data_IF_737684946968
#
_entry.id   IF_737684946968
#
_cell.length_a   1.000
_cell.length_b   1.000
_cell.length_c   1.000
_cell.angle_alpha   90.00
_cell.angle_beta   90.00
_cell.angle_gamma   90.00
#
_symmetry.space_group_name_H-M   'P 1'
#
loop_
_entity.id
_entity.type
_entity.pdbx_description
1 polymer ?
#
# COMPACT_ATOMS: atom_id res chain seq x y z
N UNK A 1 -16.36 20.33 12.84
CA UNK A 1 -16.33 19.33 13.72
C UNK A 1 -14.81 18.29 13.28
N UNK A 2 -14.14 18.16 13.78
CA UNK A 2 -12.81 17.42 13.31
C UNK A 2 -12.86 15.91 13.54
N UNK A 3 -13.72 15.01 13.67
CA UNK A 3 -13.21 13.91 13.36
C UNK A 3 -12.35 13.01 13.32
N UNK A 4 -11.99 13.26 12.02
CA UNK A 4 -10.96 11.85 11.32
C UNK A 4 -9.42 12.00 11.16
N UNK A 5 -9.19 13.93 11.49
CA UNK A 5 -7.82 13.94 11.83
C UNK A 5 -6.92 13.59 12.94
N UNK A 6 -5.85 12.85 12.98
CA UNK A 6 -5.22 12.06 14.10
C UNK A 6 -3.74 13.43 13.84
N UNK A 7 -3.76 14.89 14.71
CA UNK A 7 -2.63 15.35 14.85
C UNK A 7 -1.18 14.54 16.18
N UNK A 8 -0.59 14.90 15.08
CA UNK A 8 0.45 14.67 15.82
C UNK A 8 1.11 15.65 16.46
N UNK A 9 0.28 15.82 17.96
CA UNK A 9 1.29 17.20 18.49
C UNK A 9 2.57 17.34 18.74
N UNK A 10 3.63 18.06 18.62
CA UNK A 10 4.43 17.98 18.77
C UNK A 10 5.18 17.22 20.17
N UNK A 11 5.71 16.46 20.57
CA UNK A 11 6.69 16.04 21.75
C UNK A 11 7.60 16.86 21.84
N UNK A 12 8.28 17.62 20.84
CA UNK A 12 9.11 18.41 20.97
C UNK A 12 9.24 19.96 20.28
N UNK A 13 8.02 20.74 20.58
CA UNK A 13 8.01 22.12 20.21
C UNK A 13 7.89 22.85 21.64
N UNK A 14 8.75 23.20 22.58
CA UNK A 14 9.07 24.21 23.36
C UNK A 14 10.28 24.94 22.35
N UNK A 15 9.41 26.00 21.71
CA UNK A 15 10.55 26.94 20.85
C UNK A 15 9.64 27.77 19.91
N UNK A 16 10.19 29.50 20.76
CA UNK A 16 9.88 30.69 19.65
C UNK A 16 9.05 30.79 18.57
N UNK A 17 7.90 31.92 18.97
CA UNK A 17 6.62 31.76 17.94
C UNK A 17 7.51 32.88 16.69
N UNK A 18 8.38 32.74 15.99
CA UNK A 18 9.41 33.36 14.97
C UNK A 18 10.11 32.52 14.35
N UNK A 19 9.90 31.01 14.20
CA UNK A 19 10.51 30.15 13.02
C UNK A 19 9.29 29.52 12.60
N UNK A 20 9.58 29.11 11.29
CA UNK A 20 8.69 28.75 10.20
C UNK A 20 8.68 27.03 10.64
N UNK A 21 7.18 26.96 10.81
CA UNK A 21 6.90 24.97 10.95
C UNK A 21 8.18 24.30 10.71
N UNK A 22 8.48 23.49 11.30
CA UNK A 22 9.66 22.51 10.57
C UNK A 22 8.81 21.90 9.68
N UNK A 23 9.84 21.37 8.74
CA UNK A 23 8.77 20.16 7.07
C UNK A 23 7.97 18.80 8.20
N UNK A 24 6.89 18.52 7.76
CA UNK A 24 6.02 17.26 7.93
C UNK A 24 5.76 16.37 7.13
N UNK A 25 5.24 15.37 6.91
CA UNK A 25 4.49 14.36 6.33
C UNK A 25 3.34 14.86 6.58
N UNK A 26 1.95 14.54 5.89
CA UNK A 26 1.07 14.70 6.02
C UNK A 26 -0.12 13.52 5.02
N UNK A 27 -0.04 13.11 5.43
CA UNK A 27 -1.31 11.71 5.01
C UNK A 27 -2.74 12.33 4.98
N UNK A 28 -3.30 11.21 3.97
CA UNK A 28 -4.90 11.17 3.75
C UNK A 28 -5.04 10.20 3.57
N UNK A 29 -5.60 9.07 3.97
CA UNK A 29 -6.35 7.81 3.83
C UNK A 29 -7.38 7.51 4.00
N UNK A 30 -7.94 7.22 2.64
CA UNK A 30 -9.45 6.42 2.17
C UNK A 30 -9.85 5.23 2.11
N UNK A 31 -10.23 4.27 2.54
CA UNK A 31 -10.97 2.88 2.56
C UNK A 31 -12.43 2.92 1.99
N UNK A 32 -12.94 2.61 1.24
CA UNK A 32 -14.33 2.60 0.69
C UNK A 32 -14.44 1.11 0.50
N UNK A 33 -15.45 -0.03 1.26
CA UNK A 33 -15.96 -1.20 1.48
C UNK A 33 -17.47 -1.27 0.62
N UNK A 34 -18.10 0.06 1.97
CA UNK A 34 -19.37 -0.01 1.72
C UNK A 34 -19.76 0.85 0.79
N UNK A 35 -21.10 0.74 -0.05
CA UNK A 35 -21.75 1.42 -1.02
C UNK A 35 -23.21 1.28 -1.29
N UNK A 36 -23.39 2.47 -0.40
CA UNK A 36 -25.00 2.04 -0.38
C UNK A 36 -25.58 1.98 -1.81
N UNK A 37 -25.39 2.29 -3.02
CA UNK A 37 -26.08 2.40 -3.79
C UNK A 37 -25.39 1.19 -5.01
N UNK A 38 -24.41 0.33 -4.76
CA UNK A 38 -23.80 -0.71 -5.42
C UNK A 38 -24.94 -1.94 -4.73
N UNK A 39 -24.61 -3.07 -5.51
CA UNK A 39 -25.35 -4.08 -5.12
C UNK A 39 -25.05 -4.92 -3.98
N UNK A 40 -26.02 -5.18 -2.95
CA UNK A 40 -25.76 -5.44 -1.32
C UNK A 40 -25.46 -4.63 -0.91
N UNK A 41 -25.96 -3.23 -0.87
CA UNK A 41 -26.13 -1.96 -0.56
C UNK A 41 -27.65 -1.44 0.32
N UNK A 42 -27.52 -0.50 0.82
CA UNK A 42 -29.11 -0.16 1.41
C UNK A 42 -30.28 0.11 0.24
N UNK A 43 -30.02 1.04 -0.85
CA UNK A 43 -30.53 1.90 -2.28
C UNK A 43 -30.04 0.91 -3.57
N UNK A 44 -29.68 0.18 -3.86
CA UNK A 44 -28.54 -0.41 -4.89
C UNK A 44 -29.64 0.20 -6.17
N UNK A 45 -28.68 0.63 -6.97
CA UNK A 45 -29.46 0.98 -8.44
C UNK A 45 -29.51 -0.72 -9.48
N UNK A 46 -30.33 0.02 -10.45
CA UNK A 46 -30.78 -1.41 -11.29
C UNK A 46 -29.54 -2.03 -11.50
N UNK A 47 -28.51 -1.10 -11.91
CA UNK A 47 -27.35 -1.42 -13.12
C UNK A 47 -26.14 -0.70 -12.62
N UNK A 48 -25.23 -1.30 -11.55
CA UNK A 48 -23.91 -0.93 -10.80
C UNK A 48 -23.01 -1.07 -11.71
N UNK A 49 -23.14 -2.03 -13.05
CA UNK A 49 -22.23 -2.07 -14.04
C UNK A 49 -21.24 -3.27 -12.94
N UNK A 50 -21.65 -4.55 -12.89
CA UNK A 50 -21.76 -5.57 -12.13
C UNK A 50 -20.63 -5.61 -10.80
N UNK A 51 -20.43 -4.10 -10.33
CA UNK A 51 -19.83 -3.55 -9.14
C UNK A 51 -20.44 -4.24 -7.62
N UNK A 52 -20.45 -4.65 -6.58
CA UNK A 52 -20.43 -4.80 -5.16
C UNK A 52 -19.61 -4.28 -4.12
N UNK A 53 -20.29 -4.91 -3.02
CA UNK A 53 -19.64 -4.52 -1.92
C UNK A 53 -17.99 -4.58 -1.70
N UNK A 54 -17.08 -4.47 -1.29
CA UNK A 54 -15.91 -5.06 -1.25
C UNK A 54 -15.37 -4.80 0.30
N UNK A 55 -14.72 -5.76 0.55
CA UNK A 55 -14.55 -6.11 1.98
C UNK A 55 -13.06 -5.68 2.53
N UNK A 56 -11.78 -5.66 1.57
CA UNK A 56 -10.63 -5.44 2.12
C UNK A 56 -10.88 -3.69 2.34
N UNK A 57 -11.40 -3.17 1.76
CA UNK A 57 -10.32 -1.74 1.64
C UNK A 57 -10.30 -1.20 2.59
N UNK A 58 -11.49 -1.01 3.36
CA UNK A 58 -11.30 -0.62 4.91
C UNK A 58 -10.44 -0.84 5.98
N UNK A 59 -9.96 -2.70 5.59
CA UNK A 59 -9.05 -3.23 6.36
C UNK A 59 -7.48 -2.63 5.85
N UNK A 60 -7.61 -2.53 4.24
CA UNK A 60 -6.36 -2.16 4.00
C UNK A 60 -6.03 -0.52 4.68
N UNK A 61 -6.99 0.20 4.45
CA UNK A 61 -6.92 1.42 4.44
C UNK A 61 -6.53 1.62 6.33
N UNK A 62 -6.93 0.72 7.38
CA UNK A 62 -6.94 0.90 8.90
C UNK A 62 -5.07 0.15 9.12
N UNK A 63 -4.87 -1.00 8.10
CA UNK A 63 -3.22 -1.59 8.32
C UNK A 63 -2.42 -0.32 8.00
N UNK A 64 -2.79 0.50 7.03
CA UNK A 64 -1.85 1.71 6.36
C UNK A 64 -1.78 2.60 7.29
N UNK A 65 -2.98 3.45 7.93
CA UNK A 65 -2.83 3.81 8.99
C UNK A 65 -2.65 3.73 10.51
N UNK A 66 -2.39 2.76 10.00
CA UNK A 66 -1.59 1.95 11.80
C UNK A 66 0.47 1.81 11.04
N UNK A 67 0.31 1.53 10.07
CA UNK A 67 1.60 1.38 9.64
C UNK A 67 2.21 2.79 9.77
N UNK A 68 1.06 4.19 9.31
CA UNK A 68 1.94 5.45 9.19
C UNK A 68 1.88 5.51 10.60
N UNK A 69 1.22 5.92 11.36
CA UNK A 69 1.21 6.16 13.09
C UNK A 69 2.70 5.18 13.93
N UNK A 70 2.97 3.82 13.29
CA UNK A 70 3.73 2.38 14.29
C UNK A 70 5.15 2.33 13.61
N UNK A 71 4.90 2.76 12.65
CA UNK A 71 6.37 2.49 11.78
C UNK A 71 6.89 3.79 10.86
N UNK A 72 6.15 4.76 10.64
CA UNK A 72 6.74 5.49 9.34
C UNK A 72 8.01 6.26 10.23
N UNK A 73 8.86 6.41 9.02
CA UNK A 73 9.87 7.34 9.94
C UNK A 73 10.79 7.61 8.76
N UNK A 74 10.90 9.26 8.68
CA UNK A 74 11.58 10.14 8.01
C UNK A 74 12.14 11.17 9.37
N UNK A 75 13.10 11.00 9.38
CA UNK A 75 13.92 12.10 10.39
C UNK A 75 13.67 13.56 9.47
N UNK A 76 13.67 13.97 8.17
CA UNK A 76 13.98 15.32 7.80
C UNK A 76 11.89 15.84 7.48
N UNK A 77 11.31 14.57 7.52
CA UNK A 77 9.59 14.71 7.17
C UNK A 77 8.86 14.07 7.90
N UNK A 78 9.31 14.34 9.32
CA UNK A 78 8.62 13.51 10.63
C UNK A 78 6.67 13.81 10.24
N UNK A 79 6.33 12.42 10.71
CA UNK A 79 4.67 12.67 10.32
C UNK A 79 4.26 13.43 11.12
N UNK A 80 3.10 14.35 10.46
CA UNK A 80 2.55 15.15 11.38
C UNK A 80 1.05 15.49 11.13
N UNK A 81 0.82 14.54 10.37
CA UNK A 81 -1.06 14.32 10.33
C UNK A 81 -1.53 13.07 9.97
N UNK A 82 -2.07 12.40 10.23
CA UNK A 82 -3.15 11.63 9.33
C UNK A 82 -4.68 11.65 9.33
N UNK A 83 -5.27 11.93 8.24
CA UNK A 83 -6.93 11.99 8.21
C UNK A 83 -6.76 10.20 7.60
N UNK A 84 -8.15 9.96 7.80
CA UNK A 84 -8.67 8.71 8.03
C UNK A 84 -10.16 8.58 7.27
N UNK A 85 -10.33 8.08 6.33
CA UNK A 85 -11.97 8.05 6.52
C UNK A 85 -12.65 6.71 5.92
N UNK A 86 -13.69 5.97 5.91
CA UNK A 86 -13.65 4.93 5.94
C UNK A 86 -15.31 4.93 5.73
N UNK A 87 -15.45 3.82 4.54
CA UNK A 87 -17.06 3.17 4.55
C UNK A 87 -16.80 1.72 4.89
N UNK A 88 -17.08 1.35 6.02
CA UNK A 88 -17.47 0.18 6.08
C UNK A 88 -18.87 -0.78 6.66
N UNK A 89 -19.28 -1.55 6.34
CA UNK A 89 -20.57 -2.22 6.63
C UNK A 89 -21.01 -2.20 8.03
N UNK A 90 -19.58 -2.13 9.20
CA UNK A 90 -19.99 -2.13 10.50
C UNK A 90 -18.62 -1.22 10.79
N UNK A 91 -19.23 0.36 11.04
CA UNK A 91 -18.21 0.72 11.54
C UNK A 91 -17.56 0.79 12.59
N UNK A 92 -16.72 0.89 13.37
CA UNK A 92 -15.86 1.11 14.49
C UNK A 92 -14.70 2.14 14.12
N UNK A 93 -14.49 2.54 15.78
CA UNK A 93 -13.86 3.77 15.75
C UNK A 93 -12.39 2.59 15.40
N UNK A 94 -11.24 4.22 15.28
CA UNK A 94 -10.25 3.59 14.63
C UNK A 94 -9.01 3.93 16.04
N UNK A 95 -8.56 2.90 16.96
CA UNK A 95 -7.55 3.14 17.97
C UNK A 95 -5.89 3.62 17.27
N UNK A 96 -5.69 4.45 17.66
CA UNK A 96 -4.24 5.19 17.57
C UNK A 96 -3.04 3.48 18.06
N UNK A 97 -2.54 3.75 17.51
CA UNK A 97 -1.33 2.20 18.07
C UNK A 97 -0.60 3.00 19.08
N UNK A 98 -0.46 4.01 19.25
CA UNK A 98 0.77 4.74 19.90
C UNK A 98 0.11 4.73 21.35
N UNK A 99 -1.49 5.38 21.24
CA UNK A 99 -1.91 5.80 22.37
C UNK A 99 -3.07 4.99 22.69
N UNK A 100 -2.87 4.39 22.51
CA UNK A 100 -4.38 3.41 22.66
C UNK A 100 -5.69 4.23 22.35
N UNK A 101 -5.69 5.17 22.10
CA UNK A 101 -6.96 6.63 22.01
C UNK A 101 -7.60 6.12 20.85
N UNK A 102 -9.31 6.19 21.03
CA UNK A 102 -10.20 5.91 19.95
C UNK A 102 -10.76 6.75 19.11
N UNK A 103 -10.37 6.99 17.75
CA UNK A 103 -10.82 8.32 17.75
C UNK A 103 -12.13 7.60 16.61
N UNK A 104 -13.20 8.53 16.16
CA UNK A 104 -14.33 8.58 15.29
C UNK A 104 -13.79 8.79 14.15
N UNK A 105 -14.30 7.66 13.41
CA UNK A 105 -14.01 7.72 11.46
C UNK A 105 -14.93 8.24 10.60
N UNK A 106 -14.69 9.10 9.94
CA UNK A 106 -16.44 10.08 8.85
C UNK A 106 -16.15 9.19 7.31
N UNK A 107 -17.05 8.68 7.42
CA UNK A 107 -17.52 7.82 6.37
C UNK A 107 -17.25 8.73 4.88
N UNK A 108 -16.35 7.76 3.90
CA UNK A 108 -15.54 8.62 3.05
C UNK A 108 -16.61 8.67 1.83
N UNK A 109 -18.10 9.31 1.90
CA UNK A 109 -18.69 10.30 1.00
C UNK A 109 -17.84 11.22 0.10
N UNK A 110 -18.41 11.46 -1.01
CA UNK A 110 -17.57 12.43 -1.90
C UNK A 110 -17.61 13.70 -1.50
N UNK A 111 -18.25 14.50 -0.34
CA UNK A 111 -18.14 16.00 0.76
C UNK A 111 -17.00 15.21 1.44
N UNK A 112 -17.25 14.41 2.05
CA UNK A 112 -15.90 14.42 3.16
C UNK A 112 -14.61 14.16 2.67
N UNK A 113 -13.86 13.44 1.65
CA UNK A 113 -12.93 13.45 1.21
C UNK A 113 -12.55 14.68 0.35
N UNK A 114 -13.32 15.57 -0.48
CA UNK A 114 -13.34 17.00 -0.77
C UNK A 114 -12.29 17.81 0.20
N UNK A 115 -13.63 18.06 1.57
CA UNK A 115 -13.10 18.75 2.69
C UNK A 115 -12.03 18.34 3.15
N UNK A 116 -11.58 16.93 3.81
CA UNK A 116 -10.44 15.93 4.06
C UNK A 116 -9.15 16.49 2.52
N UNK A 117 -9.40 16.83 1.43
CA UNK A 117 -8.17 17.32 0.90
C UNK A 117 -7.97 18.65 0.49
N UNK A 118 -8.84 19.27 1.24
CA UNK A 118 -8.74 21.06 1.27
C UNK A 118 -7.79 20.85 2.21
N UNK A 119 -8.02 20.57 3.85
CA UNK A 119 -7.80 20.66 5.01
C UNK A 119 -5.86 20.20 4.91
N UNK A 120 -5.99 18.90 3.89
CA UNK A 120 -4.69 18.19 3.54
C UNK A 120 -3.59 19.00 2.92
N UNK A 121 -4.22 19.67 1.64
CA UNK A 121 -3.83 21.02 0.79
C UNK A 121 -3.33 21.95 1.96
N UNK A 122 -3.81 22.38 2.41
CA UNK A 122 -3.44 23.59 3.82
C UNK A 122 -2.37 23.14 4.73
N UNK A 123 -2.26 22.17 4.98
CA UNK A 123 -1.07 21.08 5.61
C UNK A 123 0.16 21.29 4.86
N UNK A 124 -0.09 20.91 3.41
CA UNK A 124 0.67 20.43 2.81
C UNK A 124 1.38 21.91 2.19
N UNK A 125 0.51 22.97 2.14
CA UNK A 125 1.10 24.12 1.76
C UNK A 125 1.84 25.51 2.75
N UNK A 126 1.76 24.96 3.86
CA UNK A 126 2.55 24.94 5.30
C UNK A 126 3.96 25.30 5.05
N UNK A 127 4.88 24.50 3.98
CA UNK A 127 5.99 24.57 4.38
C UNK A 127 6.45 23.91 2.73
N UNK A 128 7.35 24.38 2.38
CA UNK A 128 7.82 24.21 0.91
C UNK A 128 8.49 22.26 0.75
N UNK A 129 9.20 22.02 2.01
CA UNK A 129 10.11 20.78 2.06
C UNK A 129 8.72 19.78 2.95
N UNK A 130 7.25 20.36 3.34
CA UNK A 130 6.39 19.23 3.49
C UNK A 130 6.37 17.93 2.50
N UNK A 131 5.85 17.03 2.65
CA UNK A 131 5.54 15.72 2.04
C UNK A 131 4.45 14.95 2.12
N UNK A 132 3.19 15.54 0.74
CA UNK A 132 2.52 14.71 1.05
C UNK A 132 2.03 13.59 0.80
N UNK A 133 1.20 12.89 1.65
CA UNK A 133 0.67 11.11 1.40
C UNK A 133 -0.63 11.15 0.70
N UNK A 134 -0.71 10.56 -0.21
CA UNK A 134 -2.53 9.97 -0.49
C UNK A 134 -2.66 8.71 -0.66
N UNK A 135 -3.25 8.03 0.28
CA UNK A 135 -3.37 6.76 -0.01
C UNK A 135 -5.01 6.65 -0.33
N UNK A 136 -5.21 5.57 -1.55
CA UNK A 136 -6.91 5.45 -1.83
C UNK A 136 -6.78 3.72 -1.78
N UNK A 137 -8.16 3.24 -1.07
CA UNK A 137 -8.30 1.69 -1.67
C UNK A 137 -9.85 1.73 -1.86
N UNK A 138 -10.32 1.02 -3.00
CA UNK A 138 -12.04 0.90 -3.26
C UNK A 138 -11.89 0.97 -4.57
N UNK A 139 -13.20 0.86 -4.66
CA UNK A 139 -13.27 0.68 -6.28
C UNK A 139 -12.99 2.09 -7.37
N UNK A 140 -12.28 1.81 -8.47
CA UNK A 140 -11.68 3.02 -9.23
C UNK A 140 -12.64 2.49 -10.67
N UNK A 141 -12.46 3.40 -11.92
CA UNK A 141 -12.41 3.22 -13.30
C UNK A 141 -11.54 4.37 -13.58
N UNK A 142 -11.54 3.53 -14.97
CA UNK A 142 -10.43 4.70 -16.09
C UNK A 142 -11.02 4.61 -17.73
N UNK A 143 -10.66 5.83 -17.81
CA UNK A 143 -10.80 5.97 -19.33
C UNK A 143 -9.59 6.44 -20.09
N UNK A 144 -8.69 5.92 -21.09
CA UNK A 144 -7.12 6.67 -21.09
C UNK A 144 -6.57 6.97 -19.69
N UNK A 145 -6.07 8.16 -19.90
CA UNK A 145 -5.57 9.12 -18.45
C UNK A 145 -6.33 9.00 -17.35
N UNK A 146 -8.05 9.68 -17.75
CA UNK A 146 -9.00 9.63 -16.44
C UNK A 146 -8.84 8.69 -15.64
N UNK A 147 -8.93 9.08 -14.67
CA UNK A 147 -9.04 8.06 -13.02
C UNK A 147 -10.14 8.72 -12.39
N UNK A 148 -11.61 8.04 -11.87
CA UNK A 148 -12.51 8.20 -11.23
C UNK A 148 -12.32 7.60 -9.99
N UNK A 149 -11.87 7.78 -8.36
CA UNK A 149 -11.77 7.16 -7.38
C UNK A 149 -13.25 7.13 -6.86
N UNK A 150 -13.81 5.96 -6.52
CA UNK A 150 -15.31 5.93 -6.29
C UNK A 150 -15.71 5.85 -4.57
N UNK A 151 -16.27 7.12 -4.65
CA UNK A 151 -16.76 7.17 -2.83
C UNK A 151 -17.93 6.10 -2.28
N UNK A 152 -18.18 6.26 -1.24
CA UNK A 152 -19.30 5.65 -0.65
C UNK A 152 -20.47 5.96 -1.64
N UNK A 153 -20.92 7.29 -2.25
CA UNK A 153 -21.86 7.79 -2.57
C UNK A 153 -22.02 7.75 -3.94
N UNK A 154 -21.16 7.12 -4.68
CA UNK A 154 -21.26 6.89 -5.96
C UNK A 154 -22.61 6.54 -6.73
N UNK A 155 -23.46 6.74 -7.79
CA UNK A 155 -24.77 6.56 -8.01
C UNK A 155 -26.01 7.61 -7.07
N UNK A 156 -25.41 8.45 -5.81
CA UNK A 156 -26.19 9.15 -5.29
C UNK A 156 -27.53 9.59 -6.13
N UNK A 157 -26.27 10.29 -6.95
CA UNK A 157 -26.99 11.19 -8.37
C UNK A 157 -27.25 10.77 -9.64
N UNK A 158 -28.59 10.14 -9.40
CA UNK A 158 -29.15 9.15 -10.51
C UNK A 158 -28.81 9.69 -12.40
N UNK A 159 -28.44 11.34 -12.73
CA UNK A 159 -28.37 11.47 -13.69
C UNK A 159 -26.75 11.38 -13.71
N UNK A 160 -26.51 11.76 -13.03
CA UNK A 160 -24.53 11.91 -13.15
C UNK A 160 -23.80 11.21 -11.72
N UNK A 161 -23.84 9.80 -12.06
CA UNK A 161 -23.12 8.82 -11.01
C UNK A 161 -21.90 9.10 -10.57
N UNK A 162 -20.51 9.80 -11.39
CA UNK A 162 -19.48 10.28 -10.97
C UNK A 162 -19.41 11.38 -10.37
N UNK A 163 -20.82 11.89 -9.70
CA UNK A 163 -20.51 12.90 -8.76
C UNK A 163 -20.45 12.79 -7.51
N UNK A 164 -20.64 11.33 -6.97
CA UNK A 164 -19.87 10.49 -6.13
C UNK A 164 -18.86 9.84 -6.38
N UNK A 165 -17.66 10.71 -6.94
CA UNK A 165 -16.53 10.15 -7.35
C UNK A 165 -15.71 11.56 -7.22
N UNK A 166 -14.33 10.86 -6.93
CA UNK A 166 -12.93 11.58 -7.18
C UNK A 166 -12.26 11.71 -8.47
N UNK A 167 -12.52 12.85 -9.34
CA UNK A 167 -11.13 13.00 -10.14
C UNK A 167 -9.90 13.45 -10.25
N UNK A 168 -9.08 12.32 -10.03
CA UNK A 168 -7.52 11.80 -9.60
C UNK A 168 -6.90 12.35 -10.22
N UNK A 169 -6.93 12.23 -11.79
CA UNK A 169 -5.84 13.58 -12.74
C UNK A 169 -6.03 15.11 -11.81
N UNK A 170 -7.08 15.30 -12.02
CA UNK A 170 -7.82 16.60 -11.27
C UNK A 170 -6.89 17.30 -10.58
N UNK A 171 -6.96 16.17 -8.56
CA UNK A 171 -6.96 15.97 -7.69
C UNK A 171 -5.02 16.49 -7.49
N UNK A 172 -4.27 15.40 -8.74
CA UNK A 172 -3.08 15.91 -8.99
C UNK A 172 -2.50 17.30 -9.97
N UNK A 173 -3.56 17.44 -10.64
CA UNK A 173 -3.21 18.62 -11.17
C UNK A 173 -3.90 20.06 -10.37
N UNK A 174 -4.64 20.20 -9.33
CA UNK A 174 -4.37 21.06 -8.34
C UNK A 174 -3.62 20.81 -7.03
N UNK A 175 -2.60 20.01 -6.86
CA UNK A 175 -1.91 19.80 -6.44
C UNK A 175 -0.70 20.79 -6.65
N UNK A 176 -0.26 20.88 -8.24
CA UNK A 176 1.02 21.77 -8.55
C UNK A 176 1.11 22.82 -7.93
N UNK A 177 -0.11 23.34 -7.28
CA UNK A 177 0.15 24.87 -6.77
C UNK A 177 0.42 24.63 -5.64
N UNK A 178 0.30 23.65 -4.61
CA UNK A 178 0.80 23.04 -3.16
C UNK A 178 2.20 23.84 -2.87
N UNK A 179 2.65 23.99 -1.76
CA UNK A 179 4.32 24.38 -1.59
C UNK A 179 5.00 22.98 -1.23
N UNK A 180 4.36 21.95 -1.08
CA UNK A 180 4.93 20.80 -0.99
C UNK A 180 5.29 20.38 -2.00
N UNK A 181 7.07 19.90 -1.53
CA UNK A 181 8.10 19.72 -2.37
C UNK A 181 7.76 17.74 -2.83
N UNK A 182 7.22 17.15 -2.09
CA UNK A 182 7.50 15.98 -2.73
C UNK A 182 5.53 15.22 -2.38
N UNK A 183 5.05 14.68 -3.20
CA UNK A 183 3.58 14.20 -3.54
C UNK A 183 3.56 12.14 -3.42
N UNK A 184 3.16 11.37 -2.89
CA UNK A 184 3.46 10.59 -2.71
C UNK A 184 1.88 10.12 -2.89
N UNK A 185 1.30 8.88 -4.28
CA UNK A 185 -0.12 8.57 -4.10
C UNK A 185 0.16 7.24 -4.38
N UNK A 186 -0.75 6.11 -3.18
CA UNK A 186 -0.95 5.09 -3.25
C UNK A 186 -2.19 4.90 -3.46
N UNK A 187 -2.64 3.96 -4.84
CA UNK A 187 -4.19 4.13 -5.51
C UNK A 187 -4.27 2.35 -5.57
N UNK A 188 -4.76 1.68 -4.65
CA UNK A 188 -5.37 0.55 -4.50
C UNK A 188 -6.81 0.12 -5.29
N UNK A 189 -7.12 0.56 -6.80
CA UNK A 189 -8.42 0.76 -6.99
C UNK A 189 -7.75 -0.50 -8.61
N UNK A 190 -9.24 -0.70 -9.13
CA UNK A 190 -8.97 -0.93 -10.66
C UNK A 190 -8.95 0.38 -11.40
N UNK A 191 -8.45 -0.37 -12.54
CA UNK A 191 -8.47 1.13 -13.31
C UNK A 191 -9.00 0.42 -14.79
N UNK A 192 -10.13 -0.81 -14.94
CA UNK A 192 -10.56 -1.09 -16.25
C UNK A 192 -11.37 -0.01 -16.24
N UNK A 193 -12.16 -0.11 -17.52
CA UNK A 193 -12.83 0.96 -18.27
C UNK A 193 -14.39 0.54 -18.02
N UNK A 194 -15.50 1.11 -17.61
CA UNK A 194 -16.88 0.67 -17.48
C UNK A 194 -17.62 1.54 -18.56
N UNK A 195 -18.75 0.82 -19.62
CA UNK A 195 -19.09 0.66 -20.00
C UNK A 195 -20.07 1.96 -19.48
N UNK A 196 -20.74 1.85 -18.81
CA UNK A 196 -22.01 2.49 -18.02
C UNK A 196 -21.78 4.21 -17.78
N UNK A 197 -20.36 3.79 -17.39
CA UNK A 197 -19.71 5.00 -16.62
C UNK A 197 -19.16 5.78 -17.72
N UNK A 198 -18.90 4.91 -19.09
CA UNK A 198 -17.84 5.77 -20.14
C UNK A 198 -19.22 6.29 -21.13
N UNK A 199 -20.39 6.00 -21.06
CA UNK A 199 -21.13 6.19 -21.58
C UNK A 199 -22.00 7.14 -20.88
N UNK A 200 -22.20 7.40 -19.80
CA UNK A 200 -22.66 8.86 -18.97
C UNK A 200 -21.57 9.80 -18.98
N UNK A 201 -20.39 9.72 -19.19
CA UNK A 201 -19.39 10.74 -18.82
C UNK A 201 -18.82 11.29 -20.42
N UNK A 202 -19.79 11.46 -21.58
CA UNK A 202 -19.30 11.68 -22.91
C UNK A 202 -19.10 12.94 -23.19
N UNK A 203 -18.35 14.08 -22.29
CA UNK A 203 -17.11 15.13 -22.05
C UNK A 203 -15.96 14.48 -20.92
N UNK A 204 -15.41 13.87 -20.76
CA UNK A 204 -14.48 13.90 -19.98
C UNK A 204 -14.87 13.67 -18.55
N UNK A 205 -15.73 14.06 -17.63
CA UNK A 205 -16.01 13.65 -16.61
C UNK A 205 -15.49 12.59 -15.87
N UNK A 206 -14.08 13.08 -15.02
CA UNK A 206 -13.98 11.52 -13.85
C UNK A 206 -14.42 11.84 -12.52
N UNK A 207 -15.41 12.86 -12.40
CA UNK A 207 -16.23 13.03 -11.06
C UNK A 207 -15.93 14.63 -10.62
N UNK A 208 -16.05 14.47 -9.32
CA UNK A 208 -15.62 15.81 -8.23
C UNK A 208 -14.09 16.46 -8.62
N UNK A 209 -13.82 17.46 -8.90
CA UNK A 209 -12.22 17.91 -8.95
C UNK A 209 -12.18 18.76 -7.85
N UNK A 210 -11.58 18.47 -6.78
CA UNK A 210 -11.28 18.72 -5.46
C UNK A 210 -10.79 20.48 -5.35
N UNK A 211 -10.22 20.40 -6.37
CA UNK A 211 -8.89 21.27 -5.99
C UNK A 211 -8.60 21.98 -7.72
N UNK A 212 -8.74 22.84 -8.05
CA UNK A 212 -8.93 24.00 -9.35
C UNK A 212 -7.67 23.99 -9.90
N UNK A 213 -7.52 23.65 -11.39
CA UNK A 213 -6.12 23.43 -12.04
C UNK A 213 -5.26 24.68 -11.87
N UNK A 214 -4.13 24.75 -11.90
CA UNK A 214 -3.14 25.82 -11.71
C UNK A 214 -1.48 24.82 -12.25
N UNK A 215 -0.85 26.46 -12.82
CA UNK A 215 0.40 26.14 -12.91
C UNK A 215 1.12 25.98 -11.75
N UNK A 216 2.23 25.75 -10.99
CA UNK A 216 3.15 25.40 -10.12
C UNK A 216 3.65 27.08 -10.19
N UNK A 217 3.73 27.84 -9.13
CA UNK A 217 4.50 28.78 -9.01
C UNK A 217 5.67 28.91 -9.25
N UNK A 218 6.66 29.76 -10.06
CA UNK A 218 7.66 29.91 -10.29
C UNK A 218 8.95 29.75 -9.58
N UNK A 219 8.52 30.95 -8.23
CA UNK A 219 9.53 30.76 -6.89
C UNK A 219 9.22 29.02 -6.12
N UNK A 220 8.82 28.30 -6.61
CA UNK A 220 8.70 26.89 -5.89
C UNK A 220 9.45 26.05 -6.23
N UNK A 221 10.50 25.12 -5.80
CA UNK A 221 11.15 24.52 -6.06
C UNK A 221 10.31 23.38 -6.89
N UNK A 222 11.34 22.63 -7.83
CA UNK A 222 10.67 21.20 -8.73
C UNK A 222 9.81 20.44 -7.54
N UNK A 223 9.07 20.06 -8.04
CA UNK A 223 7.66 19.27 -7.21
C UNK A 223 8.24 17.50 -8.06
N UNK A 224 7.95 16.83 -6.66
CA UNK A 224 8.41 16.02 -6.96
C UNK A 224 7.08 14.63 -6.56
N UNK A 225 6.39 14.06 -7.85
CA UNK A 225 5.14 13.48 -7.46
C UNK A 225 5.27 12.22 -8.08
N UNK A 226 4.53 11.25 -7.60
CA UNK A 226 4.94 9.84 -7.84
C UNK A 226 3.70 9.13 -7.44
N UNK A 227 2.45 8.46 -8.68
CA UNK A 227 1.35 7.82 -8.15
C UNK A 227 1.67 6.42 -8.37
N UNK A 228 1.64 5.98 -7.63
CA UNK A 228 1.98 3.81 -7.43
C UNK A 228 0.34 3.18 -8.04
N UNK A 229 0.01 2.43 -8.60
CA UNK A 229 -1.32 2.15 -9.09
C UNK A 229 -1.23 1.04 -8.74
N UNK A 230 -2.39 0.02 -8.34
CA UNK A 230 -2.14 -1.40 -8.07
C UNK A 230 -2.28 -2.23 -9.12
N UNK A 231 -2.41 -1.73 -10.68
CA UNK A 231 -2.49 -2.51 -11.38
C UNK A 231 -2.61 -1.73 -12.90
N UNK A 232 -1.98 -2.42 -14.52
CA UNK A 232 -1.83 -1.48 -15.09
C UNK A 232 -3.34 -1.04 -15.87
N UNK A 233 -3.16 -0.01 -16.37
CA UNK A 233 -4.62 0.83 -17.08
C UNK A 233 -5.09 -0.01 -17.86
N UNK A 234 -6.60 -0.59 -18.06
CA UNK A 234 -7.18 -1.29 -18.58
C UNK A 234 -7.65 -2.44 -17.46
N UNK A 235 -6.72 -2.76 -16.02
CA UNK A 235 -6.29 -4.22 -15.67
C UNK A 235 -7.41 -4.21 -14.08
N UNK A 236 -7.95 -5.08 -13.36
CA UNK A 236 -8.62 -5.05 -12.47
C UNK A 236 -7.51 -4.96 -10.85
N UNK A 237 -7.68 -4.30 -10.06
CA UNK A 237 -7.28 -4.29 -8.78
C UNK A 237 -7.63 -6.00 -8.04
N UNK A 238 -7.10 -6.74 -7.24
CA UNK A 238 -7.69 -7.92 -6.16
C UNK A 238 -7.52 -7.77 -4.95
N UNK A 239 -8.29 -8.24 -3.95
CA UNK A 239 -8.02 -8.54 -2.28
C UNK A 239 -8.54 -9.99 -1.84
N UNK A 240 -8.21 -10.70 -1.02
CA UNK A 240 -8.86 -11.59 -0.42
C UNK A 240 -9.99 -11.15 0.98
N UNK A 241 -11.24 -11.72 0.75
CA UNK A 241 -12.42 -11.23 1.19
C UNK A 241 -11.78 -11.50 2.72
N UNK A 242 -12.41 -10.19 3.32
CA UNK A 242 -11.83 -9.22 4.99
C UNK A 242 -10.81 -9.68 5.28
N UNK A 243 -9.90 -9.83 4.65
CA UNK A 243 -8.42 -8.93 4.77
C UNK A 243 -7.72 -8.49 3.57
N UNK A 244 -6.66 -7.85 4.25
CA UNK A 244 -5.90 -6.25 3.50
C UNK A 244 -5.90 -6.97 2.06
N UNK A 245 -5.80 -5.60 0.96
CA UNK A 245 -5.32 -6.22 -0.40
C UNK A 245 -4.09 -6.71 -0.77
N UNK A 246 -4.09 -7.66 -1.50
CA UNK A 246 -3.15 -7.96 -2.53
C UNK A 246 -1.79 -6.57 -2.52
N UNK A 247 -2.47 -5.50 -3.08
CA UNK A 247 -1.00 -4.56 -3.43
C UNK A 247 -1.13 -3.89 -2.23
N UNK A 248 -1.71 -3.83 -0.85
CA UNK A 248 -1.77 -3.08 0.32
C UNK A 248 -0.66 -4.13 1.07
N UNK A 249 -0.88 -5.04 1.37
CA UNK A 249 -0.16 -6.41 1.76
C UNK A 249 1.21 -5.94 1.20
N UNK A 250 1.50 -6.32 -0.13
CA UNK A 250 2.68 -6.29 -1.24
C UNK A 250 3.37 -4.75 -0.51
N UNK A 251 2.93 -3.77 -0.40
CA UNK A 251 3.33 -2.04 -0.30
C UNK A 251 3.57 -2.32 1.45
N UNK A 252 3.09 -2.62 2.09
CA UNK A 252 3.20 -2.51 3.37
C UNK A 252 4.49 -3.31 4.03
N UNK A 253 4.41 -4.97 3.59
CA UNK A 253 6.21 -5.56 3.53
C UNK A 253 7.30 -5.13 2.70
N UNK A 254 6.80 -4.55 1.46
CA UNK A 254 8.04 -3.43 1.04
C UNK A 254 8.75 -2.64 2.21
N UNK A 255 7.62 -1.81 2.32
CA UNK A 255 8.09 -0.47 3.50
C UNK A 255 8.71 -1.27 4.71
N UNK A 256 8.13 -2.75 5.25
CA UNK A 256 8.94 -2.99 6.51
C UNK A 256 10.45 -3.85 5.91
N UNK A 257 10.62 -3.51 4.68
CA UNK A 257 11.85 -4.10 4.72
C UNK A 257 12.24 -4.57 3.36
N UNK A 258 11.18 -5.03 2.51
CA UNK A 258 11.48 -5.61 1.33
C UNK A 258 12.16 -4.44 0.39
N UNK A 259 11.61 -3.34 0.34
CA UNK A 259 12.55 -2.23 -0.47
C UNK A 259 13.28 -1.66 0.02
N UNK A 260 14.54 -1.83 1.09
CA UNK A 260 15.12 -1.38 1.83
C UNK A 260 16.41 -1.75 1.31
N UNK A 261 17.46 -0.99 1.93
CA UNK A 261 18.78 -0.48 1.13
C UNK A 261 19.45 0.33 2.38
N UNK A 262 21.05 -0.22 2.70
CA UNK A 262 22.00 0.64 4.06
C UNK A 262 23.07 1.33 3.13
N UNK A 263 22.77 2.14 2.07
CA UNK A 263 24.56 2.62 1.21
C UNK A 263 25.08 3.10 2.30
N UNK A 264 24.49 3.83 3.56
CA UNK A 264 25.12 4.87 4.49
C UNK A 264 25.02 3.99 5.79
N UNK A 265 24.56 2.74 6.16
CA UNK A 265 24.64 2.26 7.23
C UNK A 265 23.39 2.14 8.19
N UNK A 266 22.52 3.68 7.45
CA UNK A 266 20.66 3.53 8.13
C UNK A 266 19.71 2.43 6.49
N UNK A 267 19.43 1.56 7.39
CA UNK A 267 18.40 1.03 6.11
C UNK A 267 16.97 1.96 5.78
N UNK A 268 16.83 2.41 4.59
CA UNK A 268 16.16 3.62 3.98
C UNK A 268 15.05 2.73 2.88
N UNK A 269 14.24 3.14 2.56
CA UNK A 269 13.13 2.94 1.47
C UNK A 269 13.04 3.71 0.50
N UNK A 270 13.48 3.43 -0.87
CA UNK A 270 13.47 4.66 -1.52
C UNK A 270 12.20 4.20 -2.63
N UNK A 271 11.58 5.00 -3.15
CA UNK A 271 10.79 5.23 -4.18
C UNK A 271 10.66 4.38 -5.42
N UNK A 272 12.07 4.21 -6.04
CA UNK A 272 12.02 3.08 -6.86
C UNK A 272 12.82 1.71 -6.37
N UNK A 273 13.29 1.12 -5.16
CA UNK A 273 12.98 0.17 -5.00
C UNK A 273 11.38 -0.22 -4.62
N UNK A 274 10.92 -0.01 -4.02
CA UNK A 274 9.61 0.15 -3.43
C UNK A 274 9.01 -0.71 -4.80
N UNK A 275 8.80 0.37 -6.00
CA UNK A 275 8.56 -0.33 -7.14
C UNK A 275 8.74 -1.90 -6.97
N UNK A 276 10.23 -2.14 -7.36
CA UNK A 276 10.59 -3.22 -7.53
C UNK A 276 10.13 -4.47 -6.58
N UNK A 277 9.97 -4.18 -5.01
CA UNK A 277 9.69 -4.90 -3.96
C UNK A 277 8.16 -5.42 -4.25
N UNK A 278 6.90 -4.05 -4.41
CA UNK A 278 5.64 -4.38 -4.69
C UNK A 278 5.42 -5.63 -5.89
N UNK A 279 6.43 -5.07 -6.94
CA UNK A 279 6.14 -5.98 -8.35
C UNK A 279 6.65 -7.54 -8.11
N UNK A 280 7.59 -7.04 -7.18
CA UNK A 280 7.84 -9.05 -6.51
C UNK A 280 6.74 -10.01 -6.26
N UNK A 281 6.48 -9.35 -5.20
CA UNK A 281 5.63 -9.82 -4.41
C UNK A 281 4.08 -10.43 -5.42
N UNK A 282 3.53 -9.18 -6.45
CA UNK A 282 2.73 -9.47 -7.15
C UNK A 282 3.24 -10.90 -8.31
N UNK A 283 4.41 -10.65 -8.74
CA UNK A 283 4.69 -12.14 -9.02
C UNK A 283 4.61 -13.40 -8.28
N UNK A 284 5.12 -13.67 -7.13
CA UNK A 284 4.89 -14.70 -6.49
C UNK A 284 3.73 -15.52 -6.41
N UNK A 285 3.56 -16.75 -6.66
CA UNK A 285 2.52 -17.58 -6.43
C UNK A 285 2.42 -18.12 -4.94
N UNK A 286 3.00 -17.83 -3.95
CA UNK A 286 2.87 -18.60 -2.78
C UNK A 286 2.33 -16.90 -2.07
N UNK A 287 2.48 -15.91 -2.42
CA UNK A 287 1.88 -14.74 -2.16
C UNK A 287 0.56 -14.33 -2.50
N UNK A 288 0.13 -13.88 -4.25
CA UNK A 288 -0.53 -13.81 -4.96
C UNK A 288 -1.55 -14.85 -5.65
N UNK A 289 -1.51 -15.92 -5.02
CA UNK A 289 -1.85 -16.85 -5.06
C UNK A 289 -2.32 -17.42 -6.71
N UNK A 290 -3.39 -17.80 -7.31
CA UNK A 290 -4.34 -17.77 -8.88
C UNK A 290 -4.22 -16.84 -9.68
N UNK A 291 -3.95 -14.98 -9.09
CA UNK A 291 -3.75 -13.78 -9.33
C UNK A 291 -2.32 -13.07 -9.66
N UNK A 292 -1.05 -14.29 -9.29
CA UNK A 292 0.12 -13.93 -9.53
C UNK A 292 0.07 -13.66 -10.94
N UNK A 293 1.01 -12.30 -11.04
CA UNK A 293 1.42 -12.22 -12.35
C UNK A 293 0.23 -11.01 -13.39
N UNK A 294 -1.01 -11.55 -12.51
CA UNK A 294 -2.43 -10.87 -13.52
C UNK A 294 -2.48 -9.43 -13.20
N UNK A 295 -2.38 -9.11 -11.61
CA UNK A 295 -2.18 -7.78 -11.51
C UNK A 295 -0.67 -7.40 -11.32
N UNK A 296 -0.42 -6.41 -12.25
CA UNK A 296 0.49 -5.88 -12.80
C UNK A 296 0.92 -4.25 -11.94
N UNK A 297 1.02 -4.07 -10.96
CA UNK A 297 1.56 -2.99 -9.95
C UNK A 297 2.28 -1.58 -11.25
N UNK A 298 2.14 -0.22 -11.32
CA UNK A 298 2.62 0.63 -12.18
C UNK A 298 2.82 1.57 -11.46
N UNK A 299 4.00 2.54 -11.86
CA UNK A 299 4.05 3.99 -11.48
C UNK A 299 3.94 4.84 -12.64
N UNK A 300 3.72 6.30 -12.42
CA UNK A 300 3.40 7.23 -13.74
C UNK A 300 5.04 8.08 -13.52
N UNK A 301 5.05 8.91 -12.89
CA UNK A 301 6.32 9.13 -12.64
C UNK A 301 6.96 8.91 -11.57
N UNK A 302 8.54 8.41 -11.58
CA UNK A 302 9.32 7.42 -11.07
C UNK A 302 10.58 8.56 -10.19
N UNK A 303 10.34 10.00 -9.75
CA UNK A 303 11.26 10.53 -9.73
C UNK A 303 12.12 9.90 -7.76
N UNK A 304 13.46 9.43 -8.00
CA UNK A 304 13.99 9.18 -6.31
C UNK A 304 14.08 9.67 -5.81
N UNK A 305 13.75 9.31 -4.37
CA UNK A 305 14.14 9.97 -2.97
C UNK A 305 13.52 9.15 -2.03
N UNK A 306 14.56 8.91 -0.77
CA UNK A 306 14.26 8.25 0.25
C UNK A 306 12.80 8.92 1.07
N UNK A 307 11.61 7.77 0.81
CA UNK A 307 10.36 7.68 1.30
C UNK A 307 10.47 7.33 2.95
N UNK A 308 11.09 6.43 3.40
CA UNK A 308 11.31 6.02 4.72
C UNK A 308 12.33 5.64 5.25
N UNK A 309 12.65 5.52 6.59
CA UNK A 309 13.83 4.84 6.84
C UNK A 309 13.29 3.92 8.58
N UNK A 310 13.99 2.71 7.75
CA UNK A 310 13.49 1.06 9.57
C UNK A 310 13.96 1.72 10.23
N UNK A 311 13.60 1.62 11.63
CA UNK A 311 14.51 1.57 12.99
C UNK A 311 15.06 0.47 13.66
N UNK A 312 14.29 -0.64 12.31
CA UNK A 312 15.52 -1.99 12.61
C UNK A 312 15.81 -2.89 11.63
N UNK A 313 16.40 -3.78 11.64
CA UNK A 313 16.57 -4.79 10.73
C UNK A 313 15.57 -4.99 9.51
N UNK A 314 16.07 -5.09 8.41
CA UNK A 314 14.57 -5.37 7.65
C UNK A 314 14.44 -6.85 7.64
N UNK A 315 12.64 -6.86 7.17
CA UNK A 315 12.06 -8.26 6.90
C UNK A 315 12.12 -8.13 5.50
N UNK A 316 12.75 -9.62 4.80
CA UNK A 316 12.17 -9.75 3.41
C UNK A 316 12.01 -11.43 3.10
N UNK A 317 11.34 -11.26 2.39
CA UNK A 317 10.59 -13.02 1.72
C UNK A 317 11.66 -13.81 1.88
N UNK A 318 11.97 -14.99 2.00
CA UNK A 318 12.92 -15.98 1.68
C UNK A 318 12.08 -17.38 0.94
N UNK A 319 11.95 -17.37 -0.48
CA UNK A 319 11.73 -19.04 -1.24
C UNK A 319 12.84 -19.82 -0.90
N UNK A 320 12.82 -21.08 -0.06
CA UNK A 320 13.16 -22.21 0.19
C UNK A 320 12.59 -23.29 -0.74
N UNK A 321 13.48 -24.01 -1.63
CA UNK A 321 12.95 -25.35 -2.34
C UNK A 321 14.00 -26.17 -2.38
N UNK A 322 13.64 -27.26 -2.96
CA UNK A 322 15.00 -28.29 -3.03
C UNK A 322 15.02 -28.00 -5.03
N UNK A 323 16.01 -29.17 -5.25
CA UNK A 323 16.53 -28.93 -6.66
C UNK A 323 16.82 -30.84 -6.81
N UNK A 324 16.12 -31.25 -7.63
CA UNK A 324 15.12 -30.87 -8.39
C UNK A 324 13.76 -30.54 -7.56
N UNK A 325 12.71 -29.60 -7.56
CA UNK A 325 11.79 -29.15 -6.86
C UNK A 325 10.45 -29.87 -6.75
N UNK A 326 10.34 -31.30 -7.03
CA UNK A 326 9.36 -32.33 -6.85
C UNK A 326 10.24 -33.12 -5.39
N UNK A 327 10.96 -32.80 -5.30
CA UNK A 327 11.07 -32.91 -3.54
C UNK A 327 10.94 -32.00 -2.55
N UNK A 328 10.46 -30.91 -3.32
CA UNK A 328 9.70 -29.99 -2.30
C UNK A 328 7.89 -30.62 -1.65
N UNK A 329 7.86 -31.34 -1.72
CA UNK A 329 6.23 -32.48 -1.76
C UNK A 329 6.83 -33.18 -0.36
N UNK A 330 8.15 -34.27 -0.23
CA UNK A 330 8.50 -34.77 0.82
C UNK A 330 9.63 -34.29 1.69
N UNK A 331 10.33 -33.31 0.98
CA UNK A 331 10.98 -32.11 2.42
C UNK A 331 10.30 -31.97 3.77
N UNK A 332 10.77 -32.25 4.77
CA UNK A 332 11.12 -31.47 6.09
C UNK A 332 12.22 -30.11 5.86
N UNK A 333 11.69 -28.71 5.65
CA UNK A 333 12.84 -27.56 5.83
C UNK A 333 13.06 -27.40 7.13
N UNK A 334 13.98 -26.90 7.80
CA UNK A 334 14.62 -26.05 8.46
C UNK A 334 15.41 -24.87 8.44
N UNK A 335 15.24 -23.67 8.82
CA UNK A 335 16.21 -22.70 9.26
C UNK A 335 16.85 -22.55 10.47
N UNK A 336 18.11 -22.33 10.18
CA UNK A 336 18.82 -22.07 11.30
C UNK A 336 19.42 -20.57 11.39
N UNK A 337 19.62 -19.90 12.62
CA UNK A 337 20.52 -18.33 12.49
C UNK A 337 21.52 -18.47 12.76
N UNK A 338 22.37 -17.83 12.64
CA UNK A 338 24.28 -17.65 12.94
C UNK A 338 24.91 -19.01 12.55
N UNK A 339 24.62 -20.05 11.71
CA UNK A 339 25.33 -20.94 11.29
C UNK A 339 24.85 -22.56 11.55
N UNK A 340 25.24 -23.30 11.54
CA UNK A 340 24.71 -24.85 11.23
C UNK A 340 24.45 -24.97 12.58
N UNK A 341 25.00 -24.91 13.70
CA UNK A 341 24.98 -25.01 14.90
C UNK A 341 23.98 -23.97 15.60
N UNK A 342 23.80 -23.60 15.21
CA UNK A 342 22.46 -22.10 15.35
C UNK A 342 21.33 -22.58 16.20
N UNK A 343 21.08 -21.52 16.66
CA UNK A 343 19.50 -21.93 17.30
C UNK A 343 18.35 -21.61 15.91
N UNK A 344 17.60 -22.90 15.91
CA UNK A 344 15.90 -23.50 15.21
C UNK A 344 15.65 -21.80 15.01
N UNK A 345 15.14 -21.57 13.84
CA UNK A 345 13.95 -20.11 13.77
C UNK A 345 12.51 -20.91 13.43
N UNK A 346 12.78 -21.11 12.74
CA UNK A 346 11.65 -22.02 11.67
C UNK A 346 11.47 -23.09 10.96
N UNK A 347 11.04 -24.18 10.97
CA UNK A 347 10.72 -25.25 10.94
C UNK A 347 9.19 -25.82 9.61
N UNK A 348 9.39 -26.22 8.30
CA UNK A 348 8.21 -26.69 7.85
C UNK A 348 8.17 -28.55 7.98
N UNK A 349 7.25 -29.15 8.39
CA UNK A 349 7.28 -30.56 8.37
C UNK A 349 6.74 -31.14 6.95
N UNK A 350 7.50 -32.05 7.06
CA UNK A 350 7.37 -33.04 5.78
C UNK A 350 5.40 -32.99 6.33
N UNK A 351 4.99 -32.68 4.47
CA UNK A 351 3.64 -32.93 4.34
C UNK A 351 2.41 -31.84 5.41
N UNK A 352 3.26 -30.79 5.64
CA UNK A 352 2.64 -29.38 5.53
C UNK A 352 2.97 -28.73 3.85
N UNK A 353 2.06 -29.05 2.90
CA UNK A 353 2.44 -28.46 1.88
C UNK A 353 0.88 -28.19 1.24
N UNK A 354 1.60 -27.16 -0.07
CA UNK A 354 0.29 -26.88 -0.34
C UNK A 354 -0.44 -27.96 -1.53
N UNK A 355 -1.61 -28.13 -0.69
CA UNK A 355 -2.14 -29.42 -1.96
C UNK A 355 -2.60 -29.35 -3.56
N UNK A 356 -2.45 -28.13 -3.62
CA UNK A 356 -2.91 -27.72 -5.46
C UNK A 356 -1.73 -27.48 -5.76
N UNK A 357 -0.49 -27.64 -5.43
CA UNK A 357 1.07 -27.12 -5.50
C UNK A 357 1.98 -27.62 -4.77
N UNK A 358 2.20 -29.23 -4.38
CA UNK A 358 2.85 -29.93 -4.22
C UNK A 358 4.91 -29.57 -4.30
N UNK A 359 4.91 -29.20 -5.26
CA UNK A 359 5.82 -28.25 -5.73
C UNK A 359 6.50 -27.18 -5.38
N UNK A 360 5.77 -25.99 -4.39
CA UNK A 360 5.47 -24.95 -4.18
C UNK A 360 6.72 -24.86 -3.12
N UNK A 361 7.79 -23.81 -3.15
CA UNK A 361 8.66 -23.09 -2.00
C UNK A 361 7.95 -22.66 -0.90
N UNK A 362 8.94 -23.43 -0.14
CA UNK A 362 8.12 -22.94 1.31
C UNK A 362 9.02 -21.58 1.55
N UNK A 363 7.34 -20.52 1.28
CA UNK A 363 7.68 -19.06 1.30
C UNK A 363 7.83 -18.58 3.10
N UNK A 364 8.90 -18.01 3.72
CA UNK A 364 9.06 -17.72 5.22
C UNK A 364 9.38 -16.06 4.78
N UNK A 365 9.26 -15.55 6.04
CA UNK A 365 9.92 -13.91 6.01
C UNK A 365 10.87 -13.86 6.95
N UNK A 366 11.90 -13.68 6.50
CA UNK A 366 13.17 -13.31 7.81
C UNK A 366 14.26 -12.04 8.15
N UNK A 367 14.59 -11.67 8.58
CA UNK A 367 15.59 -10.14 9.19
C UNK A 367 16.71 -10.62 8.23
N UNK A 368 17.30 -9.30 8.39
CA UNK A 368 18.91 -9.52 7.58
C UNK A 368 20.13 -10.27 8.46
N UNK A 369 20.60 -11.29 8.02
CA UNK A 369 21.16 -11.92 8.67
C UNK A 369 21.83 -13.37 8.28
N UNK A 370 22.71 -14.13 8.89
CA UNK A 370 23.55 -15.46 8.18
C UNK A 370 22.45 -16.51 8.94
N UNK A 371 21.86 -17.20 7.57
CA UNK A 371 20.93 -18.20 8.10
C UNK A 371 22.04 -19.76 7.50
N UNK A 372 21.56 -21.09 8.21
CA UNK A 372 21.29 -21.86 7.51
C UNK A 372 20.12 -23.18 7.46
N UNK A 373 19.95 -23.07 5.73
CA UNK A 373 18.71 -23.45 4.97
C UNK A 373 18.79 -25.29 5.20
N UNK A 374 17.90 -25.87 5.64
CA UNK A 374 18.32 -27.32 5.41
C UNK A 374 17.08 -28.46 4.62
N UNK A 375 17.13 -29.17 3.74
CA UNK A 375 15.76 -30.17 3.71
C UNK A 375 16.36 -31.34 4.25
N UNK A 376 15.16 -31.89 4.37
CA UNK A 376 15.47 -33.61 5.05
C UNK A 376 14.61 -34.15 4.04
N UNK A 377 15.14 -35.14 3.23
CA UNK A 377 14.08 -36.37 2.72
C UNK A 377 14.60 -37.59 2.67
N UNK A 378 13.60 -38.08 3.77
CA UNK A 378 13.57 -39.23 4.59
C UNK A 378 14.59 -39.14 5.54
N UNK A 379 14.87 -40.35 6.17
CA UNK A 379 15.90 -40.74 7.40
C UNK A 379 17.61 -40.36 6.77
N UNK A 380 17.85 -40.18 5.69
CA UNK A 380 19.36 -40.27 4.73
C UNK A 380 19.63 -39.71 4.25
N UNK A 381 18.86 -38.43 3.44
CA UNK A 381 19.56 -37.58 3.44
C UNK A 381 19.55 -35.94 3.99
N UNK A 382 20.17 -35.51 3.81
CA UNK A 382 20.27 -33.28 3.89
C UNK A 382 20.49 -33.07 2.94
N UNK A 383 20.02 -31.86 2.51
CA UNK A 383 20.82 -30.93 1.91
C UNK A 383 20.70 -29.65 2.72
N UNK A 384 21.57 -29.27 2.60
CA UNK A 384 22.43 -27.49 3.55
C UNK A 384 22.83 -26.78 2.37
N UNK A 385 22.36 -25.37 2.66
CA UNK A 385 23.02 -24.35 2.46
C UNK A 385 23.07 -22.82 3.01
N UNK A 386 24.33 -21.93 3.13
CA UNK A 386 24.56 -21.14 4.38
C UNK A 386 23.99 -20.35 3.07
N UNK A 387 23.22 -19.14 3.81
CA UNK A 387 22.79 -17.80 2.99
C UNK A 387 22.86 -16.79 3.56
N UNK A 388 23.50 -15.70 3.61
CA UNK A 388 22.99 -14.55 4.19
C UNK A 388 21.80 -13.82 3.08
N UNK A 389 20.68 -13.53 4.23
CA UNK A 389 19.27 -12.85 3.68
C UNK A 389 19.19 -11.32 3.89
N UNK A 390 19.10 -10.85 3.13
CA UNK A 390 19.42 -9.27 2.76
C UNK A 390 18.04 -8.83 1.83
N UNK A 391 17.55 -7.28 1.57
CA UNK A 391 16.73 -7.20 0.70
C UNK A 391 17.16 -7.40 -1.06
N UNK A 392 16.19 -7.82 -2.18
CA UNK A 392 14.92 -7.55 -1.98
C UNK A 392 14.27 -8.47 -1.15
N UNK A 393 15.04 -10.10 -1.89
CA UNK A 393 14.34 -11.07 -1.57
C UNK A 393 15.23 -12.22 -1.70
N UNK A 394 15.49 -13.27 -1.15
CA UNK A 394 16.11 -14.54 -1.54
C UNK A 394 15.25 -15.58 -1.79
N UNK A 395 16.04 -16.53 -3.11
CA UNK A 395 15.25 -17.82 -3.27
C UNK A 395 17.32 -19.00 -2.66
N UNK A 396 16.20 -19.89 -2.50
CA UNK A 396 17.53 -20.63 -1.88
C UNK A 396 17.41 -21.85 -2.07
N UNK A 397 18.03 -22.56 -3.12
CA UNK A 397 17.64 -24.13 -4.02
C UNK A 397 19.03 -24.80 -3.67
N UNK A 398 17.99 -25.65 -2.87
CA UNK A 398 18.83 -27.10 -2.07
C UNK A 398 19.05 -28.07 -3.34
N UNK A 399 20.29 -27.97 -3.73
CA UNK A 399 20.68 -29.17 -4.50
C UNK A 399 21.59 -30.36 -3.72
N UNK A 400 21.51 -31.92 -4.50
CA UNK A 400 21.89 -32.98 -4.11
C UNK A 400 24.01 -32.47 -3.59
N UNK A 401 24.34 -33.26 -2.50
CA UNK A 401 25.62 -32.66 -2.21
C UNK A 401 26.02 -32.95 -3.62
N UNK A 402 27.61 -32.53 -4.16
CA UNK A 402 28.52 -32.64 -5.12
C UNK A 402 29.47 -33.68 -4.52
#
# INVERSE_FOLDING_TARGET
MAGSVIHLEDLAAVADEAAAAPPRTHALVVGVGKYPHLDGGESPVADSDGMHQLSSPPVSARAFATWLLSEYNDPERPLGSVALLLSEEHPTPFTDPRTSTDHDVDEATIGNIVTAVGDWYDRGDSHVDNRLLFYFCGHGVSQGEDMALLAADVFADHHNPLNGALDFAGLMNGLKRCKAGQQVFFVDACRANSDVLIESSGTHFAGCTPLGAGARPLDLPRRFHIPYYATLAGDKSYGRAGQVSLFTEALLKSLAGAASDDPEGDWQVNTSQLLTAIDHFMHQPSFAGAVASVQVPSVGELPVFVLHQLAGTPVVPVYVGCDPAGDNAEAEFVCREGGQDGPERLRRPAGDIDTDDPESEWAIELGFGNYVFEAHLGDHEVRRKPVTVRPVFRRVQLGKPS
#
